data_IF_858039936965
#
_entry.id   IF_858039936965
#
_cell.length_a   1.000
_cell.length_b   1.000
_cell.length_c   1.000
_cell.angle_alpha   90.00
_cell.angle_beta   90.00
_cell.angle_gamma   90.00
#
_symmetry.space_group_name_H-M   'P 1'
#
loop_
_entity.id
_entity.type
_entity.pdbx_description
1 polymer ?
#
# COMPACT_ATOMS: atom_id res chain seq x y z
N UNK A 1 22.48 -5.43 -48.49
CA UNK A 1 21.89 -6.66 -47.67
C UNK A 1 22.44 -7.49 -45.97
N UNK A 2 23.96 -7.49 -46.53
CA UNK A 2 24.24 -8.38 -45.39
C UNK A 2 24.25 -7.25 -44.41
N UNK A 3 24.78 -6.08 -44.29
CA UNK A 3 25.24 -5.19 -43.30
C UNK A 3 23.91 -4.59 -42.68
N UNK A 4 22.68 -4.58 -42.96
CA UNK A 4 21.42 -4.49 -42.87
C UNK A 4 20.93 -5.86 -41.49
N UNK A 5 21.39 -6.49 -42.15
CA UNK A 5 21.05 -7.72 -40.92
C UNK A 5 21.96 -7.59 -40.07
N UNK A 6 23.28 -7.57 -40.39
CA UNK A 6 24.21 -7.49 -38.51
C UNK A 6 23.40 -6.11 -38.23
N UNK A 7 23.21 -5.22 -38.35
CA UNK A 7 22.50 -3.91 -37.87
C UNK A 7 21.42 -4.50 -36.77
N UNK A 8 20.68 -5.34 -37.79
CA UNK A 8 18.81 -5.52 -37.58
C UNK A 8 19.41 -6.68 -36.45
N UNK A 9 20.10 -7.67 -36.53
CA UNK A 9 20.77 -8.76 -35.06
C UNK A 9 21.21 -7.95 -34.28
N UNK A 10 22.45 -7.38 -34.41
CA UNK A 10 22.88 -6.46 -33.20
C UNK A 10 21.74 -5.30 -32.18
N UNK A 11 20.60 -4.94 -33.01
CA UNK A 11 19.39 -3.90 -32.58
C UNK A 11 18.62 -5.34 -31.59
N UNK A 12 18.72 -6.15 -32.32
CA UNK A 12 17.54 -7.34 -31.34
C UNK A 12 18.02 -7.93 -29.92
N UNK A 13 19.44 -8.26 -30.39
CA UNK A 13 20.12 -8.38 -29.20
C UNK A 13 20.31 -7.67 -28.34
N UNK A 14 20.46 -6.39 -28.47
CA UNK A 14 21.12 -5.73 -27.26
C UNK A 14 19.12 -5.14 -26.71
N UNK A 15 18.25 -5.24 -27.61
CA UNK A 15 17.15 -4.92 -26.83
C UNK A 15 16.77 -6.02 -25.93
N UNK A 16 17.12 -7.65 -26.64
CA UNK A 16 16.88 -8.57 -25.53
C UNK A 16 18.17 -8.80 -24.21
N UNK A 17 18.84 -8.08 -24.35
CA UNK A 17 19.83 -8.24 -23.18
C UNK A 17 19.36 -7.19 -22.31
N UNK A 18 18.70 -5.62 -22.79
CA UNK A 18 18.20 -4.72 -22.19
C UNK A 18 17.30 -5.56 -21.36
N UNK A 19 15.95 -6.35 -22.00
CA UNK A 19 14.76 -7.14 -21.60
C UNK A 19 15.07 -7.73 -20.20
N UNK A 20 16.13 -8.80 -20.59
CA UNK A 20 16.90 -9.44 -19.51
C UNK A 20 17.32 -8.61 -18.07
N UNK A 21 18.33 -8.01 -18.24
CA UNK A 21 18.55 -6.95 -17.27
C UNK A 21 17.47 -6.00 -16.35
N UNK A 22 16.47 -5.66 -17.17
CA UNK A 22 15.02 -4.91 -16.49
C UNK A 22 14.62 -6.38 -15.63
N UNK A 23 14.67 -7.26 -16.36
CA UNK A 23 13.46 -8.39 -15.44
C UNK A 23 13.95 -8.68 -14.11
N UNK A 24 15.51 -8.86 -14.46
CA UNK A 24 16.08 -9.18 -13.72
C UNK A 24 16.33 -8.57 -11.88
N UNK A 25 16.09 -7.05 -12.31
CA UNK A 25 16.25 -5.96 -11.70
C UNK A 25 14.51 -5.25 -10.92
N UNK A 26 13.95 -5.99 -12.26
CA UNK A 26 12.37 -5.02 -11.52
C UNK A 26 11.92 -5.03 -10.18
N UNK A 27 12.52 -5.70 -9.22
CA UNK A 27 12.10 -5.58 -8.15
C UNK A 27 12.92 -4.45 -7.19
N UNK A 28 14.19 -4.56 -7.39
CA UNK A 28 14.96 -3.29 -7.30
C UNK A 28 14.33 -1.61 -7.59
N UNK A 29 14.06 -2.44 -9.22
CA UNK A 29 13.11 -0.91 -9.28
C UNK A 29 11.72 -0.63 -8.94
N UNK A 30 11.01 -1.37 -8.60
CA UNK A 30 10.06 -1.35 -7.97
C UNK A 30 9.84 -0.79 -6.12
N UNK A 31 10.52 -1.58 -5.47
CA UNK A 31 10.45 -1.33 -4.18
C UNK A 31 11.98 -0.81 -3.80
N UNK A 32 10.98 0.44 -3.34
CA UNK A 32 12.31 1.33 -2.78
C UNK A 32 12.52 1.45 -0.99
N UNK A 33 13.04 0.36 -0.27
CA UNK A 33 12.87 0.04 1.00
C UNK A 33 13.28 0.85 1.45
N UNK A 34 13.22 1.61 2.71
CA UNK A 34 13.94 2.23 4.03
C UNK A 34 14.38 1.22 4.71
N UNK A 35 15.73 1.50 4.51
CA UNK A 35 16.30 0.48 5.99
C UNK A 35 16.58 0.97 7.46
N UNK A 36 16.47 2.01 7.48
CA UNK A 36 16.75 2.50 8.64
C UNK A 36 15.50 2.60 10.10
N UNK A 37 16.12 1.18 10.78
CA UNK A 37 15.70 1.32 12.21
C UNK A 37 15.00 3.13 12.90
N UNK A 38 13.66 2.93 13.41
CA UNK A 38 14.13 4.59 14.27
C UNK A 38 14.29 4.27 15.86
N UNK A 39 15.27 5.12 16.16
CA UNK A 39 15.78 5.31 17.49
C UNK A 39 14.57 4.88 18.68
N UNK A 40 14.59 4.16 19.95
CA UNK A 40 14.14 4.30 20.75
C UNK A 40 13.54 5.98 21.29
N UNK A 41 14.36 6.82 21.27
CA UNK A 41 14.07 8.00 21.53
C UNK A 41 13.02 8.70 20.74
N UNK A 42 13.35 8.33 19.33
CA UNK A 42 12.49 8.60 18.11
C UNK A 42 11.25 7.70 18.16
N UNK A 43 10.53 6.95 18.55
CA UNK A 43 9.65 6.11 18.88
C UNK A 43 8.94 6.80 20.05
N UNK A 44 9.74 6.73 21.26
CA UNK A 44 8.64 8.14 22.18
C UNK A 44 8.21 8.78 22.24
N UNK A 45 8.95 9.86 21.25
CA UNK A 45 8.52 11.59 20.87
C UNK A 45 7.00 11.30 19.69
N UNK A 46 7.15 9.78 19.19
CA UNK A 46 6.18 9.66 18.70
C UNK A 46 4.87 8.72 19.00
N UNK A 47 5.29 8.76 20.08
CA UNK A 47 4.06 7.75 20.97
C UNK A 47 4.11 6.42 20.22
N UNK A 48 5.07 5.11 19.83
CA UNK A 48 5.05 4.34 19.07
C UNK A 48 5.75 2.94 20.22
N UNK A 49 5.55 2.03 19.69
CA UNK A 49 5.78 1.01 20.51
C UNK A 49 5.56 -0.26 19.24
N UNK A 50 6.73 -1.06 19.23
CA UNK A 50 6.85 -2.70 18.64
C UNK A 50 5.57 -3.34 18.47
N UNK A 51 4.99 -3.59 17.73
CA UNK A 51 4.03 -4.54 17.07
C UNK A 51 4.22 -5.76 16.61
N UNK A 52 3.39 -6.81 17.03
CA UNK A 52 3.16 -7.53 18.30
C UNK A 52 4.12 -7.06 19.43
N UNK A 53 5.71 -7.17 18.97
CA UNK A 53 6.71 -7.36 20.31
C UNK A 53 8.10 -6.56 19.57
N UNK A 54 8.97 -6.20 20.56
CA UNK A 54 10.51 -6.15 20.16
C UNK A 54 11.32 -8.05 19.23
N UNK A 55 10.68 -8.54 20.20
CA UNK A 55 11.23 -10.24 19.42
C UNK A 55 11.13 -10.87 17.97
N UNK A 56 9.17 -9.90 18.13
CA UNK A 56 8.49 -10.62 16.83
C UNK A 56 8.38 -9.14 16.05
N UNK A 57 9.07 -8.46 15.98
CA UNK A 57 8.19 -6.84 14.88
C UNK A 57 7.91 -7.17 13.92
N UNK A 58 6.77 -6.88 13.46
CA UNK A 58 6.07 -6.87 11.91
C UNK A 58 5.41 -5.22 11.83
N UNK A 59 5.92 -4.36 13.22
CA UNK A 59 5.46 -2.88 12.47
C UNK A 59 5.64 -2.16 14.31
N UNK A 60 4.90 -1.14 14.26
CA UNK A 60 4.43 -0.11 15.15
C UNK A 60 2.94 -0.04 15.35
N UNK A 61 2.55 0.41 17.14
CA UNK A 61 1.14 1.05 17.63
C UNK A 61 1.84 2.23 18.33
N UNK A 62 0.96 2.77 18.35
CA UNK A 62 0.39 3.57 19.94
C UNK A 62 0.77 2.79 21.25
N UNK A 63 1.56 3.75 22.12
CA UNK A 63 1.39 3.51 23.52
C UNK A 63 0.14 3.50 24.21
N UNK A 64 -0.92 4.21 23.53
CA UNK A 64 -2.15 4.13 24.04
C UNK A 64 -3.19 4.08 23.26
N UNK A 65 -3.90 3.14 24.11
CA UNK A 65 -5.46 3.44 23.57
C UNK A 65 -6.51 4.42 23.13
N UNK A 66 -7.58 4.18 22.27
CA UNK A 66 -8.44 5.02 22.00
C UNK A 66 -9.28 5.25 23.04
N UNK A 67 -10.34 5.96 23.80
CA UNK A 67 -11.10 5.86 25.07
C UNK A 67 -12.00 4.55 24.75
N UNK A 68 -12.02 4.86 23.23
CA UNK A 68 -13.30 4.05 22.94
C UNK A 68 -13.15 3.57 21.88
N UNK A 69 -12.58 2.21 21.66
CA UNK A 69 -12.33 1.30 20.82
C UNK A 69 -13.28 0.78 19.78
N UNK A 70 -13.61 1.47 18.41
CA UNK A 70 -14.63 0.92 17.53
C UNK A 70 -14.13 -0.09 16.44
N UNK A 71 -12.80 -0.48 16.87
CA UNK A 71 -12.07 -1.05 15.28
C UNK A 71 -10.39 -1.03 15.34
N UNK A 72 -9.78 -1.95 14.65
CA UNK A 72 -8.33 -1.69 14.53
C UNK A 72 -8.12 -1.60 13.09
N UNK A 73 -7.46 -0.37 12.45
CA UNK A 73 -6.72 0.35 11.32
C UNK A 73 -5.55 -0.72 11.22
N UNK A 74 -5.53 -1.80 9.80
CA UNK A 74 -3.78 -1.88 9.86
C UNK A 74 -3.77 -1.58 8.93
N UNK A 75 -2.61 -0.13 8.75
CA UNK A 75 -1.88 0.25 7.71
C UNK A 75 -0.73 0.07 6.55
N UNK A 76 -0.88 -0.37 5.86
CA UNK A 76 -0.12 -0.57 4.42
C UNK A 76 0.52 0.57 3.73
N UNK A 77 1.83 1.02 4.76
CA UNK A 77 3.13 1.90 4.11
C UNK A 77 2.81 2.33 2.38
N UNK A 78 3.40 3.71 1.75
CA UNK A 78 4.02 3.68 0.56
C UNK A 78 5.26 3.08 0.54
N UNK A 79 6.02 2.74 -0.75
CA UNK A 79 6.85 2.50 -0.98
C UNK A 79 8.20 2.83 -0.90
N UNK A 80 8.63 4.35 -0.79
CA UNK A 80 9.68 5.13 -0.33
C UNK A 80 9.27 5.64 0.99
N UNK A 81 9.36 4.97 1.83
CA UNK A 81 8.93 5.20 3.72
C UNK A 81 8.73 3.74 4.14
N UNK A 82 8.47 3.94 5.66
CA UNK A 82 8.85 2.62 6.32
C UNK A 82 7.12 2.87 7.64
N UNK A 83 6.71 2.07 8.09
CA UNK A 83 5.66 1.90 9.15
C UNK A 83 5.98 3.50 10.33
N UNK A 84 7.06 3.49 10.56
CA UNK A 84 7.52 4.57 11.27
C UNK A 84 7.34 6.41 10.88
N UNK A 85 7.35 5.77 9.79
CA UNK A 85 6.92 7.85 8.76
C UNK A 85 5.54 7.56 8.68
N UNK A 86 5.01 6.77 9.34
CA UNK A 86 3.37 6.62 9.20
C UNK A 86 2.22 6.76 10.37
N UNK A 87 3.48 7.08 11.73
CA UNK A 87 2.82 7.64 12.93
C UNK A 87 1.80 8.32 12.75
N UNK A 88 1.50 9.57 11.80
CA UNK A 88 0.32 10.36 11.84
C UNK A 88 -0.83 9.77 11.57
N UNK A 89 -0.93 8.55 11.18
CA UNK A 89 -2.25 8.11 11.14
C UNK A 89 -2.55 7.33 12.93
N UNK A 90 -1.52 7.28 13.41
CA UNK A 90 -2.27 6.92 14.78
C UNK A 90 -2.61 8.19 15.56
N UNK A 91 -2.13 9.42 15.41
CA UNK A 91 -2.56 10.49 15.71
C UNK A 91 -3.93 10.97 14.88
N UNK A 92 -4.11 11.17 13.65
CA UNK A 92 -5.49 11.18 13.06
C UNK A 92 -6.69 10.44 13.45
N UNK A 93 -5.95 9.17 13.28
CA UNK A 93 -7.23 8.00 13.91
C UNK A 93 -7.55 7.83 15.17
N UNK A 94 -6.58 7.85 16.04
CA UNK A 94 -6.71 7.57 17.43
C UNK A 94 -8.22 8.51 18.06
N UNK A 95 -8.15 9.31 18.11
CA UNK A 95 -8.97 10.44 18.08
C UNK A 95 -10.56 10.32 17.85
N UNK A 96 -10.94 9.32 16.58
CA UNK A 96 -11.81 8.79 15.95
C UNK A 96 -12.31 7.15 16.62
N UNK A 97 -11.36 6.90 17.20
CA UNK A 97 -11.88 5.49 17.94
C UNK A 97 -11.34 4.46 17.88
N UNK A 98 -10.58 4.11 16.56
CA UNK A 98 -9.68 3.51 16.07
C UNK A 98 -8.23 2.75 16.76
N UNK A 99 -8.12 1.59 17.38
CA UNK A 99 -6.51 1.13 17.03
C UNK A 99 -5.98 1.35 15.80
N UNK A 100 -4.41 2.06 15.64
CA UNK A 100 -3.82 1.58 14.73
C UNK A 100 -2.61 0.54 14.90
N UNK A 101 -2.60 -0.10 13.70
CA UNK A 101 -1.31 -1.12 13.38
C UNK A 101 -0.51 -0.43 11.99
N UNK A 102 0.79 -0.01 12.36
CA UNK A 102 1.62 0.46 11.00
C UNK A 102 2.81 -0.66 10.95
N UNK A 103 1.93 -1.36 10.03
CA UNK A 103 2.46 -2.55 9.36
C UNK A 103 3.89 -2.57 8.50
N UNK A 104 4.97 -3.07 8.73
CA UNK A 104 6.19 -2.49 8.55
C UNK A 104 6.49 -4.25 7.21
N UNK A 105 7.02 -4.13 6.12
CA UNK A 105 6.89 -5.63 5.10
C UNK A 105 8.21 -5.87 5.17
N UNK A 106 8.34 -7.45 4.78
CA UNK A 106 9.87 -7.80 5.01
C UNK A 106 10.45 -7.01 3.90
N UNK A 107 12.06 -6.98 4.45
CA UNK A 107 13.19 -5.88 3.60
C UNK A 107 13.13 -4.52 3.62
N UNK A 108 11.67 -3.95 4.31
CA UNK A 108 11.67 -2.75 5.10
C UNK A 108 11.98 -2.46 6.60
N UNK A 109 12.31 -1.32 6.80
CA UNK A 109 12.74 -0.54 7.79
C UNK A 109 13.90 -1.97 8.70
N UNK A 110 13.53 -2.34 9.97
CA UNK A 110 13.92 -3.28 10.31
C UNK A 110 14.31 -4.72 10.03
N UNK A 111 13.18 -5.18 9.20
CA UNK A 111 12.34 -6.24 8.69
C UNK A 111 13.45 -6.60 7.90
N UNK A 112 13.99 -8.11 8.16
CA UNK A 112 14.56 -9.20 7.65
C UNK A 112 13.85 -9.58 6.00
N UNK A 113 14.70 -10.26 5.20
CA UNK A 113 13.78 -10.80 4.10
C UNK A 113 14.10 -10.04 2.84
N UNK A 114 13.55 -9.67 2.27
CA UNK A 114 13.56 -9.09 0.63
C UNK A 114 11.63 -9.17 0.17
N UNK A 115 11.71 -7.72 -0.64
CA UNK A 115 10.57 -7.78 -0.84
C UNK A 115 10.14 -8.31 -2.73
N UNK A 116 8.82 -8.89 -2.30
CA UNK A 116 7.74 -9.20 -3.58
C UNK A 116 6.54 -9.63 -2.69
N UNK A 117 5.66 -9.41 -4.30
CA UNK A 117 4.30 -9.43 -4.13
C UNK A 117 3.59 -10.40 -2.91
N UNK A 118 4.36 -11.72 -3.56
CA UNK A 118 3.89 -12.70 -2.59
C UNK A 118 4.55 -12.63 -1.36
N UNK A 119 5.74 -12.34 -0.62
CA UNK A 119 6.24 -11.65 0.45
C UNK A 119 5.36 -11.02 1.57
N UNK A 120 5.38 -9.74 0.65
CA UNK A 120 4.61 -8.56 1.55
C UNK A 120 3.16 -8.70 1.99
N UNK A 121 2.27 -9.65 0.95
CA UNK A 121 1.05 -9.90 0.87
C UNK A 121 1.28 -11.38 1.88
N UNK A 122 1.70 -12.64 1.96
CA UNK A 122 1.83 -13.80 3.42
C UNK A 122 1.80 -12.94 4.71
N UNK A 123 2.84 -12.07 4.54
CA UNK A 123 2.73 -11.18 6.00
C UNK A 123 2.03 -10.35 6.26
N UNK A 124 1.02 -9.55 5.31
CA UNK A 124 0.04 -9.10 5.60
C UNK A 124 -0.90 -9.81 5.93
N UNK A 125 -1.31 -10.85 5.30
CA UNK A 125 -2.72 -11.95 5.61
C UNK A 125 -2.31 -11.75 7.47
N UNK A 126 -0.85 -12.61 7.58
CA UNK A 126 -0.09 -13.42 9.28
C UNK A 126 -0.92 -11.96 10.08
N UNK A 127 -0.19 -10.95 9.63
CA UNK A 127 -0.27 -9.64 10.53
C UNK A 127 -1.59 -9.11 10.86
N UNK A 128 -2.92 -9.83 9.72
CA UNK A 128 -4.56 -8.95 9.94
C UNK A 128 -4.69 -10.50 10.91
N UNK A 129 -4.52 -11.67 11.14
CA UNK A 129 -4.60 -12.71 11.82
C UNK A 129 -4.36 -12.74 12.98
N UNK A 130 -3.33 -11.81 13.49
CA UNK A 130 -2.81 -12.01 14.82
C UNK A 130 -3.30 -10.58 15.55
N UNK A 131 -4.25 -9.99 14.33
CA UNK A 131 -4.84 -8.32 15.09
C UNK A 131 -5.91 -8.66 15.26
N UNK A 132 -6.21 -9.62 14.71
CA UNK A 132 -8.10 -10.48 14.77
C UNK A 132 -8.09 -11.32 16.09
N UNK A 133 -7.09 -12.12 15.94
CA UNK A 133 -7.30 -12.72 17.47
C UNK A 133 -6.56 -12.07 19.01
N UNK A 134 -5.69 -11.37 18.39
CA UNK A 134 -5.49 -10.38 19.34
C UNK A 134 -6.44 -9.34 20.02
N UNK A 135 -7.28 -8.65 19.35
CA UNK A 135 -8.41 -8.06 19.59
C UNK A 135 -9.48 -8.08 19.96
N UNK A 136 -10.16 -9.28 18.67
CA UNK A 136 -10.99 -9.76 18.98
C UNK A 136 -12.51 -8.67 18.25
N UNK A 137 -12.42 -7.64 17.49
CA UNK A 137 -12.54 -6.14 17.76
C UNK A 137 -12.68 -6.20 15.66
N UNK A 138 -13.65 -5.67 14.98
CA UNK A 138 -13.61 -4.79 14.15
C UNK A 138 -12.63 -4.47 13.17
N UNK A 139 -12.25 -5.47 12.20
CA UNK A 139 -11.17 -5.07 11.23
C UNK A 139 -11.15 -4.25 10.33
N UNK A 140 -10.03 -3.25 9.82
CA UNK A 140 -10.29 -2.11 9.04
C UNK A 140 -9.11 -2.09 8.45
N UNK A 141 -8.53 -1.32 7.10
CA UNK A 141 -7.49 -1.19 6.68
C UNK A 141 -7.04 -0.18 5.62
N UNK A 142 -5.68 0.19 5.61
CA UNK A 142 -5.84 1.43 5.22
C UNK A 142 -4.44 1.17 3.88
N UNK A 143 -4.70 1.21 3.30
CA UNK A 143 -3.21 1.42 1.53
C UNK A 143 -3.20 2.79 1.98
N UNK A 144 -1.37 2.65 1.60
CA UNK A 144 -1.46 4.06 0.84
C UNK A 144 0.10 3.76 -0.12
N UNK A 145 -0.41 4.31 -1.70
CA UNK A 145 0.50 4.19 -2.72
C UNK A 145 0.53 2.34 -2.59
N UNK A 146 1.67 1.56 -3.24
CA UNK A 146 1.84 0.72 -3.08
C UNK A 146 1.14 -0.61 -1.56
N UNK A 147 1.18 0.30 -0.68
CA UNK A 147 0.00 -0.30 0.36
C UNK A 147 -1.44 -0.40 -0.02
N UNK A 148 -2.03 0.22 -1.24
CA UNK A 148 -3.23 -0.02 -1.85
C UNK A 148 -3.30 -1.31 -2.48
N UNK A 149 -2.15 -1.47 -3.52
CA UNK A 149 -1.89 -3.04 -3.97
C UNK A 149 -2.10 -3.79 -2.58
N UNK A 150 -1.15 -3.70 -1.93
CA UNK A 150 -1.00 -4.64 -0.94
C UNK A 150 -2.16 -5.01 0.03
N UNK A 151 -3.04 -3.89 0.42
CA UNK A 151 -4.32 -4.38 0.90
C UNK A 151 -5.49 -4.83 0.10
N UNK A 152 -5.30 -5.04 -1.47
CA UNK A 152 -6.21 -5.14 -2.21
C UNK A 152 -5.99 -6.64 -2.36
N UNK A 153 -4.78 -7.19 -2.76
CA UNK A 153 -4.05 -8.65 -2.70
C UNK A 153 -4.51 -9.37 -1.40
N UNK A 154 -4.66 -8.77 0.25
CA UNK A 154 -4.44 -9.36 0.61
C UNK A 154 -6.62 -9.05 1.29
N UNK A 155 -6.92 -8.40 1.03
CA UNK A 155 -8.39 -9.00 1.00
C UNK A 155 -8.93 -9.88 0.41
N UNK A 156 -8.05 -10.01 -1.03
CA UNK A 156 -8.35 -11.39 -1.97
C UNK A 156 -8.55 -12.52 -1.11
N UNK A 157 -7.89 -13.08 -0.20
CA UNK A 157 -6.81 -13.94 0.16
C UNK A 157 -7.38 -14.36 1.84
N UNK A 158 -7.98 -13.11 2.52
CA UNK A 158 -7.94 -13.15 3.79
C UNK A 158 -8.97 -13.80 4.36
N UNK A 159 -8.82 -14.44 5.30
CA UNK A 159 -10.17 -14.93 6.17
C UNK A 159 -10.51 -14.50 7.12
N UNK A 160 -10.20 -13.06 7.67
CA UNK A 160 -10.22 -12.16 8.81
C UNK A 160 -11.65 -11.20 8.13
N UNK A 161 -12.80 -11.31 8.26
CA UNK A 161 -13.37 -9.74 8.17
C UNK A 161 -12.93 -9.06 8.42
N UNK A 162 -13.23 -8.49 7.21
CA UNK A 162 -13.00 -7.15 7.11
C UNK A 162 -13.88 -5.85 6.23
N UNK A 163 -14.32 -5.00 7.78
CA UNK A 163 -15.44 -4.17 8.07
C UNK A 163 -15.17 -2.83 6.30
N UNK A 164 -14.53 -2.73 6.42
CA UNK A 164 -13.82 -1.28 5.64
C UNK A 164 -12.48 -1.22 5.05
N UNK A 165 -12.19 -0.20 3.69
CA UNK A 165 -10.96 -0.50 3.25
C UNK A 165 -10.67 1.00 2.51
N UNK A 166 -9.71 2.13 3.59
CA UNK A 166 -9.35 3.08 2.64
C UNK A 166 -8.31 2.76 1.72
N UNK A 167 -8.11 3.53 0.83
CA UNK A 167 -7.06 3.20 0.28
C UNK A 167 -6.80 4.83 -0.40
N UNK A 168 -5.63 5.31 -0.22
CA UNK A 168 -5.17 6.64 -0.36
C UNK A 168 -3.94 6.57 -1.80
N UNK A 169 -4.02 7.26 -2.53
CA UNK A 169 -3.57 7.61 -3.84
C UNK A 169 -3.34 5.41 -4.77
N UNK A 170 -4.48 5.21 -5.05
CA UNK A 170 -4.06 4.07 -5.55
C UNK A 170 -3.80 3.59 -6.82
N UNK A 171 -3.93 2.33 -7.32
CA UNK A 171 -3.91 2.26 -8.66
C UNK A 171 -4.65 1.07 -9.09
N UNK A 172 -5.10 0.78 -10.43
CA UNK A 172 -6.06 -0.10 -10.79
C UNK A 172 -4.90 -1.64 -10.84
N UNK A 173 -4.30 -1.55 -11.72
CA UNK A 173 -3.20 -2.65 -11.56
C UNK A 173 -1.65 -2.50 -11.35
N UNK A 174 -0.50 -3.13 -11.31
CA UNK A 174 0.60 -2.38 -11.16
C UNK A 174 1.42 -2.50 -13.08
N UNK A 175 0.27 -3.43 -13.98
CA UNK A 175 0.96 -3.69 -14.83
C UNK A 175 0.46 -2.07 -15.80
N UNK A 176 -1.09 -1.61 -15.58
CA UNK A 176 -1.38 -0.75 -16.52
C UNK A 176 -0.60 0.83 -15.90
N UNK A 177 -0.19 0.53 -14.63
CA UNK A 177 0.65 1.70 -14.23
C UNK A 177 1.75 1.63 -14.68
N UNK A 178 2.66 0.68 -14.80
CA UNK A 178 3.93 0.17 -14.91
C UNK A 178 3.95 0.80 -16.84
N UNK A 179 3.08 0.18 -17.59
CA UNK A 179 2.56 0.69 -18.85
C UNK A 179 2.76 2.45 -19.02
N UNK A 180 2.10 2.92 -18.13
CA UNK A 180 2.33 4.71 -18.04
C UNK A 180 3.27 4.87 -18.08
N UNK A 181 4.42 4.55 -17.63
CA UNK A 181 5.74 5.06 -17.12
C UNK A 181 6.75 4.14 -18.11
N UNK A 182 6.37 2.92 -18.83
CA UNK A 182 7.66 2.35 -19.01
C UNK A 182 6.96 1.53 -20.06
N UNK A 183 6.25 2.32 -20.90
CA UNK A 183 5.26 1.76 -22.18
C UNK A 183 5.93 1.52 -23.57
N UNK A 184 7.28 1.54 -23.61
CA UNK A 184 8.42 1.91 -24.58
C UNK A 184 9.17 0.33 -24.37
N UNK A 185 8.68 -0.29 -23.52
CA UNK A 185 9.44 -1.62 -23.03
C UNK A 185 9.11 -2.75 -23.57
N UNK A 186 7.34 -2.82 -23.76
CA UNK A 186 6.69 -4.18 -24.04
C UNK A 186 6.75 -5.01 -23.43
N UNK A 187 7.37 -4.40 -21.82
CA UNK A 187 7.07 -5.53 -21.01
C UNK A 187 6.02 -6.42 -20.06
N UNK A 188 5.17 -6.63 -20.97
CA UNK A 188 3.38 -6.92 -20.30
C UNK A 188 3.16 -8.40 -19.59
N UNK A 189 3.97 -9.62 -19.96
CA UNK A 189 4.03 -10.61 -20.14
C UNK A 189 5.29 -11.01 -18.74
N UNK A 190 6.52 -10.15 -18.23
CA UNK A 190 7.41 -10.23 -17.64
C UNK A 190 7.23 -9.43 -16.27
N UNK A 191 6.14 -8.98 -15.87
CA UNK A 191 6.33 -8.49 -14.39
C UNK A 191 6.07 -9.36 -13.17
N UNK A 192 6.45 -9.80 -12.58
CA UNK A 192 6.62 -10.82 -11.60
C UNK A 192 5.23 -10.31 -10.33
N UNK A 193 5.62 -8.94 -10.09
CA UNK A 193 4.75 -8.53 -8.72
C UNK A 193 3.17 -8.01 -10.10
N UNK A 194 2.21 -8.22 -9.47
CA UNK A 194 1.06 -8.11 -10.06
C UNK A 194 0.12 -6.81 -9.70
N UNK A 195 0.18 -7.27 -8.40
CA UNK A 195 -0.83 -6.21 -7.56
C UNK A 195 -2.17 -5.63 -8.81
N UNK A 196 -3.22 -6.63 -8.85
CA UNK A 196 -4.24 -6.67 -9.66
C UNK A 196 -5.14 -5.87 -8.67
N UNK A 197 -5.16 -4.68 -8.09
CA UNK A 197 -6.49 -4.42 -7.64
C UNK A 197 -7.90 -4.24 -8.01
N UNK A 198 -8.24 -4.07 -8.81
CA UNK A 198 -9.61 -4.42 -9.71
C UNK A 198 -9.93 -6.13 -9.44
N UNK A 199 -9.18 -6.69 -9.71
CA UNK A 199 -9.42 -8.53 -9.93
C UNK A 199 -9.60 -8.99 -7.94
N UNK A 200 -8.07 -8.34 -7.42
CA UNK A 200 -8.17 -8.57 -5.94
C UNK A 200 -10.01 -8.35 -5.50
N UNK A 201 -10.29 -6.86 -5.15
CA UNK A 201 -11.46 -6.22 -4.78
C UNK A 201 -12.88 -6.31 -5.58
N UNK A 202 -12.85 -7.59 -6.38
CA UNK A 202 -14.13 -7.87 -7.49
C UNK A 202 -15.49 -8.28 -6.33
N UNK A 203 -14.88 -9.34 -5.41
CA UNK A 203 -15.56 -9.90 -4.36
C UNK A 203 -15.73 -9.05 -3.41
N UNK A 204 -15.32 -7.98 -2.92
CA UNK A 204 -14.85 -7.41 -1.37
C UNK A 204 -16.32 -6.76 -0.91
N UNK A 205 -16.76 -6.86 -0.20
CA UNK A 205 -18.34 -6.22 0.07
C UNK A 205 -18.35 -5.52 1.31
N UNK A 206 -17.67 -5.18 1.85
CA UNK A 206 -17.37 -3.81 2.73
C UNK A 206 -17.52 -2.62 1.98
N UNK A 207 -17.02 -1.78 2.89
CA UNK A 207 -17.21 0.37 2.22
C UNK A 207 -15.57 -0.06 2.19
N UNK A 208 -15.90 1.00 0.80
CA UNK A 208 -14.72 1.11 0.03
C UNK A 208 -14.78 3.04 -0.07
N UNK A 209 -13.17 3.78 0.74
CA UNK A 209 -13.25 5.00 0.98
C UNK A 209 -12.17 4.80 -0.54
N UNK A 210 -11.85 5.61 -1.46
CA UNK A 210 -11.11 6.07 -2.58
C UNK A 210 -10.53 7.51 -2.63
N UNK A 211 -9.25 7.69 -2.21
CA UNK A 211 -8.72 9.10 -1.74
C UNK A 211 -7.53 8.96 -3.11
N UNK A 212 -7.98 10.03 -3.56
CA UNK A 212 -6.99 10.59 -4.74
C UNK A 212 -6.21 11.96 -4.96
N UNK A 213 -5.21 12.21 -5.31
CA UNK A 213 -4.82 13.36 -5.64
C UNK A 213 -4.91 14.19 -7.02
N UNK A 214 -5.22 15.23 -7.87
CA UNK A 214 -5.64 15.45 -9.56
C UNK A 214 -4.79 15.48 -9.79
N UNK A 215 -3.01 15.50 -9.54
CA UNK A 215 -1.84 16.50 -9.45
C UNK A 215 -0.78 15.06 -9.43
N UNK A 216 -1.03 13.72 -9.57
CA UNK A 216 -0.29 12.77 -9.07
C UNK A 216 0.53 12.69 -9.96
N UNK A 217 1.89 12.45 -10.08
CA UNK A 217 2.40 11.99 -11.01
C UNK A 217 3.40 11.12 -10.87
N UNK A 218 3.10 10.58 -10.09
CA UNK A 218 3.58 8.96 -9.36
C UNK A 218 2.64 7.62 -9.72
N UNK A 219 1.82 7.94 -9.12
CA UNK A 219 0.18 7.17 -9.84
C UNK A 219 -0.83 8.19 -10.54
N UNK A 220 -1.05 8.30 -12.10
CA UNK A 220 -1.75 9.38 -12.43
C UNK A 220 -3.10 8.98 -12.15
N UNK A 221 -3.64 9.62 -11.81
CA UNK A 221 -5.34 9.83 -11.27
C UNK A 221 -6.17 9.31 -11.68
N UNK A 222 -6.04 8.81 -13.38
CA UNK A 222 -6.84 8.22 -14.20
C UNK A 222 -6.59 6.59 -13.61
N UNK A 223 -5.63 5.82 -12.97
CA UNK A 223 -5.65 4.71 -12.23
C UNK A 223 -6.13 4.70 -11.42
N UNK A 224 -6.70 5.45 -10.03
CA UNK A 224 -7.34 5.63 -9.45
C UNK A 224 -8.83 5.51 -9.41
N UNK A 225 -9.26 6.64 -10.72
CA UNK A 225 -10.98 6.64 -10.92
C UNK A 225 -11.13 5.12 -11.60
N UNK A 226 -10.13 4.58 -12.16
CA UNK A 226 -10.33 3.53 -13.34
C UNK A 226 -10.80 2.32 -12.09
N UNK A 227 -10.15 2.14 -10.53
CA UNK A 227 -10.21 1.10 -9.81
C UNK A 227 -11.59 1.98 -9.05
N UNK A 228 -11.67 2.66 -9.14
CA UNK A 228 -13.08 3.18 -8.21
C UNK A 228 -14.09 2.94 -9.06
N UNK A 229 -14.19 3.18 -10.66
CA UNK A 229 -15.37 2.87 -11.48
C UNK A 229 -15.73 1.33 -11.23
N UNK A 230 -14.59 0.21 -11.24
CA UNK A 230 -14.54 -1.03 -10.79
C UNK A 230 -15.56 -1.74 -9.70
N UNK A 231 -14.87 -1.19 -8.61
CA UNK A 231 -15.94 -1.02 -7.63
C UNK A 231 -16.85 -1.33 -6.96
N UNK A 232 -18.08 -2.70 -7.32
CA UNK A 232 -19.31 -2.60 -7.00
C UNK A 232 -20.03 -3.05 -5.62
N UNK A 233 -19.22 -1.93 -4.56
CA UNK A 233 -19.41 -2.27 -3.59
C UNK A 233 -19.90 -0.92 -3.03
N UNK A 234 -20.69 -0.69 -1.78
CA UNK A 234 -20.84 0.88 -1.19
C UNK A 234 -19.13 1.54 -1.07
N UNK A 235 -18.80 2.76 -2.22
CA UNK A 235 -17.75 3.29 -2.22
C UNK A 235 -17.76 4.53 -2.03
N UNK A 236 -16.52 5.19 -1.83
CA UNK A 236 -17.08 6.97 -2.14
C UNK A 236 -15.45 7.33 -2.26
N UNK A 237 -15.70 8.77 -3.02
CA UNK A 237 -14.30 9.20 -3.62
C UNK A 237 -14.22 10.60 -2.88
N UNK A 238 -12.70 10.43 -2.38
CA UNK A 238 -12.25 11.86 -1.98
C UNK A 238 -11.29 12.22 -3.05
N UNK A 239 -11.50 13.28 -3.59
CA UNK A 239 -10.54 14.05 -5.02
C UNK A 239 -9.67 15.19 -4.54
N UNK A 240 -8.69 15.49 -4.21
CA UNK A 240 -8.05 16.21 -3.73
C UNK A 240 -7.77 17.47 -4.94
N UNK A 241 -8.19 18.06 -5.03
CA UNK A 241 -7.67 19.20 -6.37
C UNK A 241 -6.36 19.73 -5.93
N UNK A 242 -5.57 20.18 -7.27
CA UNK A 242 -4.55 20.20 -6.78
C UNK A 242 -3.31 19.70 -6.20
N UNK A 243 -3.71 18.61 -5.30
CA UNK A 243 -2.70 18.13 -4.42
C UNK A 243 -2.04 16.90 -5.55
N UNK A 244 -0.91 16.37 -5.47
CA UNK A 244 0.26 15.73 -6.42
C UNK A 244 0.18 14.50 -4.78
N UNK A 245 1.13 13.32 -5.13
CA UNK A 245 1.03 12.42 -4.19
C UNK A 245 1.43 12.10 -3.35
N UNK A 246 2.37 13.08 -2.57
CA UNK A 246 2.89 13.16 -1.14
C UNK A 246 2.13 14.12 -0.88
N UNK A 247 1.11 14.95 -0.83
CA UNK A 247 0.65 16.44 -0.78
C UNK A 247 -0.46 16.34 -0.13
N UNK A 248 -1.59 15.08 -0.15
CA UNK A 248 -2.67 14.61 0.27
C UNK A 248 -2.76 15.50 2.15
N UNK A 249 -3.62 16.32 2.50
CA UNK A 249 -3.55 16.75 4.18
C UNK A 249 -3.89 15.44 4.50
N UNK A 250 -2.78 15.25 4.84
CA UNK A 250 -2.62 13.84 6.38
C UNK A 250 -2.49 14.04 7.63
N UNK A 251 -2.73 15.47 7.92
CA UNK A 251 -2.50 15.92 8.97
C UNK A 251 -3.70 15.54 10.62
N UNK A 252 -3.44 15.62 11.76
CA UNK A 252 -4.47 15.06 12.58
C UNK A 252 -5.77 15.88 12.77
N UNK A 253 -5.75 16.91 12.51
CA UNK A 253 -6.51 17.64 12.28
C UNK A 253 -7.41 18.21 11.24
N UNK A 254 -7.14 17.32 10.05
CA UNK A 254 -7.55 17.31 8.52
C UNK A 254 -8.87 16.79 8.82
N UNK A 255 -10.27 17.50 8.54
CA UNK A 255 -11.32 17.19 8.75
C UNK A 255 -12.07 15.80 7.70
N UNK A 256 -11.27 15.87 6.69
CA UNK A 256 -11.59 14.43 5.95
C UNK A 256 -11.51 13.27 6.67
N UNK A 257 -10.60 13.56 7.54
CA UNK A 257 -10.24 12.04 8.61
C UNK A 257 -11.84 11.53 8.73
N UNK A 258 -12.83 12.51 9.51
CA UNK A 258 -14.45 12.51 10.41
C UNK A 258 -15.23 11.58 9.39
N UNK A 259 -15.03 12.21 8.09
CA UNK A 259 -15.81 11.95 6.93
C UNK A 259 -15.48 10.49 6.41
N UNK A 260 -14.08 9.93 6.13
CA UNK A 260 -14.07 8.99 5.90
C UNK A 260 -14.14 8.13 6.54
N UNK A 261 -13.65 7.59 8.17
CA UNK A 261 -14.46 7.13 9.31
C UNK A 261 -15.64 6.89 9.32
N UNK A 262 -16.50 7.66 9.15
CA UNK A 262 -17.90 7.54 9.64
C UNK A 262 -18.39 7.18 8.83
N UNK A 263 -17.67 7.07 7.28
CA UNK A 263 -18.03 6.41 6.16
C UNK A 263 -18.13 5.13 6.41
N UNK A 264 -16.96 4.53 6.37
CA UNK A 264 -16.42 3.14 6.72
C UNK A 264 -16.83 2.42 7.50
N UNK A 265 -18.06 2.95 8.88
CA UNK A 265 -18.15 2.63 9.82
C UNK A 265 -19.56 2.14 9.91
N UNK A 266 -20.42 2.95 8.77
CA UNK A 266 -21.68 2.90 8.50
C UNK A 266 -21.96 0.94 8.04
#
# INVERSE_FOLDING_TARGET
MKIFRHLLIGLITGYVVLILIIFSFQRDLLYSPGTTAPSEKRLTEKNLIYWPSMTDYRGFTSTHEPDKVKGTIVVFHGNAATAYHRHYYTDALHQYGFRIILAEYPGYGSRQGSPSETAIVDDALETLQLVYERYQEPVFILGESLGSGVAASTIARTKVPIEGLILLVPWDTLMDLALTHYGYLLLHWLVLDRYDSISNLANFNGRVAVVLAEKDDVIPVRHGLRLYDSINTDKKLWLFKDAGHDTIPVAPDSAWWKEVTDFITQ
#
